data_IF_057445760753
#
_entry.id   IF_057445760753
#
_cell.length_a   1.000
_cell.length_b   1.000
_cell.length_c   1.000
_cell.angle_alpha   90.00
_cell.angle_beta   90.00
_cell.angle_gamma   90.00
#
_symmetry.space_group_name_H-M   'P 1'
#
loop_
_entity.id
_entity.type
_entity.pdbx_description
1 polymer ?
#
# COMPACT_ATOMS: atom_id res chain seq x y z
N UNK A 1 -6.36 10.21 -7.55
CA UNK A 1 -5.58 10.48 -7.50
C UNK A 1 -4.60 11.67 -6.51
N UNK A 2 -4.25 12.61 -6.64
CA UNK A 2 -3.93 13.09 -5.88
C UNK A 2 -4.33 14.61 -6.01
N UNK A 3 -5.01 15.10 -5.10
CA UNK A 3 -5.89 16.21 -5.26
C UNK A 3 -5.41 17.58 -3.96
N UNK A 4 -5.73 18.75 -4.10
CA UNK A 4 -5.39 19.63 -3.29
C UNK A 4 -6.66 20.29 -2.56
N UNK A 5 -6.86 21.11 -1.43
CA UNK A 5 -8.00 21.39 -0.57
C UNK A 5 -9.19 21.36 -1.11
N UNK A 6 -8.79 22.19 -2.20
CA UNK A 6 -10.43 22.76 -3.66
C UNK A 6 -10.46 21.70 -4.52
N UNK A 7 -10.39 19.98 -3.96
CA UNK A 7 -10.08 18.94 -5.07
C UNK A 7 -9.72 19.35 -6.05
N UNK A 8 -8.64 20.07 -6.87
CA UNK A 8 -8.57 20.31 -8.04
C UNK A 8 -7.59 19.19 -8.04
N UNK A 9 -7.11 18.24 -9.53
CA UNK A 9 -6.32 17.80 -9.92
C UNK A 9 -4.85 18.12 -9.50
N UNK A 10 -4.00 17.33 -8.84
CA UNK A 10 -2.55 17.84 -8.65
C UNK A 10 -1.91 16.55 -9.48
N UNK A 11 -1.58 15.58 -9.22
CA UNK A 11 -1.29 14.38 -10.04
C UNK A 11 -1.57 13.19 -9.61
N UNK A 12 -1.16 11.90 -10.14
CA UNK A 12 -1.37 10.74 -9.87
C UNK A 12 -0.50 10.10 -8.85
N UNK A 13 -1.05 9.43 -8.10
CA UNK A 13 -0.27 8.50 -6.81
C UNK A 13 1.27 8.45 -7.53
N UNK A 14 2.56 8.14 -7.09
CA UNK A 14 3.69 7.61 -7.67
C UNK A 14 3.83 6.28 -7.72
N UNK A 15 3.11 5.48 -6.51
CA UNK A 15 2.67 4.10 -6.63
C UNK A 15 1.35 3.81 -7.61
N UNK A 16 1.37 2.59 -8.67
CA UNK A 16 0.47 2.42 -9.71
C UNK A 16 0.54 0.95 -9.19
N UNK A 17 -0.92 0.40 -9.72
CA UNK A 17 -1.17 -0.71 -9.58
C UNK A 17 -1.21 -1.51 -10.73
N UNK A 18 -0.20 -2.17 -11.03
CA UNK A 18 -0.31 -3.37 -12.32
C UNK A 18 -1.65 -3.90 -12.52
N UNK A 19 -1.92 -3.72 -13.90
CA UNK A 19 -2.95 -4.50 -15.02
C UNK A 19 -3.11 -5.82 -13.90
N UNK A 20 -2.72 -6.84 -14.11
CA UNK A 20 -2.42 -7.68 -13.00
C UNK A 20 -1.95 -7.91 -11.75
N UNK A 21 -2.89 -7.48 -10.61
CA UNK A 21 -2.62 -7.23 -9.80
C UNK A 21 -2.57 -8.26 -8.29
N UNK A 22 -1.83 -8.72 -7.34
CA UNK A 22 -2.03 -9.75 -6.46
C UNK A 22 -1.50 -9.35 -5.35
N UNK A 23 -1.52 -10.37 -4.34
CA UNK A 23 -1.00 -10.07 -2.85
C UNK A 23 0.52 -9.98 -3.13
N UNK A 24 1.28 -10.44 -4.09
CA UNK A 24 2.40 -10.39 -4.38
C UNK A 24 3.28 -8.92 -4.86
N UNK A 25 2.57 -8.42 -5.65
CA UNK A 25 2.39 -6.50 -6.11
C UNK A 25 2.85 -5.94 -5.24
N UNK A 26 2.60 -5.96 -3.84
CA UNK A 26 2.73 -5.61 -2.20
C UNK A 26 4.10 -5.66 -2.37
N UNK A 27 5.27 -6.14 -2.62
CA UNK A 27 6.74 -6.24 -2.34
C UNK A 27 7.13 -5.25 -2.57
N UNK A 28 6.36 -4.26 -4.02
CA UNK A 28 6.86 -3.01 -4.52
C UNK A 28 6.56 -2.10 -3.88
N UNK A 29 5.33 -2.10 -2.53
CA UNK A 29 5.36 -1.45 -1.61
C UNK A 29 3.54 -1.07 -2.01
N UNK A 30 2.61 0.04 -1.12
CA UNK A 30 1.31 0.05 -1.50
C UNK A 30 0.80 0.46 -2.73
N UNK A 31 1.00 -0.20 -3.67
CA UNK A 31 0.42 -0.50 -5.00
C UNK A 31 -0.89 0.27 -5.59
N UNK A 32 -1.69 -0.08 -4.38
CA UNK A 32 -3.05 0.00 -4.44
C UNK A 32 -3.31 0.83 -2.89
N UNK A 33 -3.96 1.03 -2.54
CA UNK A 33 -4.58 1.93 -1.20
C UNK A 33 -5.70 1.56 -0.59
N UNK A 34 -5.56 0.85 0.36
CA UNK A 34 -7.01 0.38 1.18
C UNK A 34 -8.28 0.92 1.16
N UNK A 35 -8.29 2.79 0.86
CA UNK A 35 -9.46 3.27 0.08
C UNK A 35 -9.91 3.03 -0.92
N UNK A 36 -9.18 2.22 -2.18
CA UNK A 36 -9.54 2.67 -3.35
C UNK A 36 -9.59 0.53 -3.20
N UNK A 37 -10.11 -0.27 -2.49
CA UNK A 37 -9.77 -1.24 -2.22
C UNK A 37 -11.20 -2.04 -1.95
N UNK A 38 -11.84 -2.74 -2.70
CA UNK A 38 -13.37 -3.46 -2.93
C UNK A 38 -13.14 -4.72 -2.17
N UNK A 39 -13.52 -4.90 -1.26
CA UNK A 39 -13.88 -6.64 -0.80
C UNK A 39 -14.87 -7.07 -0.71
N UNK A 40 -14.92 -8.60 -1.23
CA UNK A 40 -15.92 -9.35 -0.75
C UNK A 40 -16.49 -9.13 0.46
N UNK A 41 -17.71 -9.28 0.98
CA UNK A 41 -18.27 -9.07 2.77
C UNK A 41 -17.40 -10.58 3.25
N UNK A 42 -17.67 -11.72 2.40
CA UNK A 42 -16.95 -12.64 2.79
C UNK A 42 -15.85 -13.06 3.34
N UNK A 43 -15.04 -12.57 2.79
CA UNK A 43 -13.72 -12.65 2.89
C UNK A 43 -12.97 -11.44 4.04
N UNK A 44 -14.10 -10.50 4.24
CA UNK A 44 -13.25 -9.33 5.16
C UNK A 44 -12.28 -10.06 6.64
N UNK A 45 -12.02 -9.37 6.94
CA UNK A 45 -11.68 -9.34 8.40
C UNK A 45 -11.04 -7.85 8.86
N UNK A 46 -11.57 -7.76 9.94
CA UNK A 46 -10.72 -6.41 10.98
C UNK A 46 -9.14 -6.16 10.87
N UNK A 47 -8.88 -5.11 10.65
CA UNK A 47 -7.43 -4.81 10.93
C UNK A 47 -7.00 -5.44 12.09
N UNK A 48 -5.61 -5.59 11.85
CA UNK A 48 -4.77 -6.18 13.05
C UNK A 48 -4.65 -5.15 13.88
N UNK A 49 -4.68 -4.56 14.94
CA UNK A 49 -4.13 -4.00 15.65
C UNK A 49 -3.14 -3.51 16.55
N UNK A 50 -2.55 -5.00 16.39
CA UNK A 50 -1.04 -4.93 17.08
C UNK A 50 -0.01 -3.82 15.94
N UNK A 51 -0.37 -3.50 14.57
CA UNK A 51 0.16 -2.40 14.12
C UNK A 51 -0.20 -1.49 14.04
N UNK A 52 0.04 0.17 14.51
CA UNK A 52 -0.42 0.97 15.09
C UNK A 52 -0.42 1.67 13.97
N UNK A 53 0.38 1.89 12.75
CA UNK A 53 0.44 2.73 11.63
C UNK A 53 -0.05 1.92 10.32
N UNK A 54 0.37 0.83 9.74
CA UNK A 54 0.77 -0.08 8.92
C UNK A 54 -0.72 -1.07 8.44
N UNK A 55 -1.16 -0.92 9.36
CA UNK A 55 -2.41 -2.07 9.50
C UNK A 55 -3.46 -2.56 8.48
N UNK A 56 -3.22 -1.44 7.61
CA UNK A 56 -4.09 -1.26 6.58
C UNK A 56 -3.03 -1.80 4.88
N UNK A 57 -1.79 -1.92 5.23
CA UNK A 57 -1.20 -2.87 4.44
C UNK A 57 -1.05 -4.17 4.61
N UNK A 58 -0.83 -4.70 5.73
CA UNK A 58 -0.91 -6.17 6.30
C UNK A 58 -2.50 -6.76 5.93
N UNK A 59 -3.27 -5.76 6.24
CA UNK A 59 -4.72 -6.19 5.69
C UNK A 59 -5.04 -6.22 4.33
N UNK A 60 -4.63 -5.30 2.97
CA UNK A 60 -4.93 -5.50 1.74
C UNK A 60 -3.84 -6.51 1.62
N UNK A 61 -2.47 -7.24 1.78
CA UNK A 61 -2.70 -8.32 1.58
C UNK A 61 -2.82 -9.86 2.10
N UNK A 62 -3.70 -9.49 3.22
CA UNK A 62 -4.55 -10.53 4.06
C UNK A 62 -5.50 -10.92 3.10
N UNK A 63 -6.44 -10.25 2.61
CA UNK A 63 -7.72 -10.02 1.58
C UNK A 63 -7.19 -10.33 0.18
N UNK A 64 -6.00 -9.76 -0.59
CA UNK A 64 -5.37 -10.49 -1.14
C UNK A 64 -5.38 -11.90 -1.36
N UNK A 65 -4.80 -12.52 -0.53
CA UNK A 65 -4.29 -13.90 -0.33
C UNK A 65 -6.04 -14.57 -0.16
N UNK A 66 -6.73 -13.80 0.31
CA UNK A 66 -8.28 -15.31 0.60
C UNK A 66 -9.01 -14.48 -0.71
N UNK A 67 -8.81 -14.17 -1.82
CA UNK A 67 -9.80 -13.70 -2.87
C UNK A 67 -9.17 -14.77 -3.93
N UNK A 68 -9.83 -15.39 -4.37
CA UNK A 68 -10.23 -16.22 -5.50
C UNK A 68 -9.81 -15.42 -7.05
N UNK A 69 -10.32 -14.31 -6.92
CA UNK A 69 -10.07 -13.59 -7.91
C UNK A 69 -9.50 -12.31 -7.63
N UNK A 70 -8.89 -11.11 -8.40
CA UNK A 70 -8.87 -10.01 -8.23
C UNK A 70 -8.61 -9.23 -9.69
N UNK A 71 -9.52 -8.16 -9.28
CA UNK A 71 -9.41 -7.59 -10.77
C UNK A 71 -9.80 -5.90 -10.56
N UNK A 72 -8.05 -5.41 -11.07
CA UNK A 72 -7.79 -3.97 -11.34
C UNK A 72 -9.03 -2.99 -12.22
N UNK A 73 -9.84 -2.36 -11.81
CA UNK A 73 -10.66 -1.34 -12.33
C UNK A 73 -10.11 -0.51 -13.52
N UNK A 74 -9.08 -0.21 -13.30
CA UNK A 74 -8.43 0.76 -14.14
C UNK A 74 -9.09 1.94 -14.20
N UNK A 75 -9.56 2.45 -12.90
CA UNK A 75 -10.18 3.56 -12.87
C UNK A 75 -9.74 4.15 -11.44
N UNK A 76 -9.83 5.60 -11.65
CA UNK A 76 -9.63 6.30 -10.23
C UNK A 76 -11.03 6.53 -9.47
N UNK A 77 -10.65 5.61 -8.27
CA UNK A 77 -11.82 5.16 -7.31
C UNK A 77 -11.64 6.74 -6.08
N UNK A 78 -10.62 6.72 -5.85
CA UNK A 78 -10.37 8.18 -4.77
C UNK A 78 -9.49 8.92 -4.93
N UNK A 79 -9.74 9.99 -4.48
CA UNK A 79 -9.02 10.97 -4.51
C UNK A 79 -8.60 11.48 -3.09
N UNK A 80 -6.95 11.51 -2.74
CA UNK A 80 -6.22 11.50 -1.88
C UNK A 80 -5.88 13.24 -1.69
N UNK A 81 -6.05 13.85 -0.69
CA UNK A 81 -5.85 15.00 -0.26
C UNK A 81 -3.90 15.12 -0.05
N UNK A 82 -3.70 15.87 -0.69
CA UNK A 82 -2.38 16.28 -0.56
C UNK A 82 -1.64 17.03 0.44
N UNK A 83 -2.37 16.66 1.33
CA UNK A 83 -1.91 16.96 3.25
C UNK A 83 -0.29 16.72 2.83
N UNK A 84 0.59 17.99 3.63
CA UNK A 84 2.50 17.61 3.86
C UNK A 84 2.39 16.17 4.85
N UNK A 85 3.39 15.39 4.23
CA UNK A 85 3.08 14.13 5.14
C UNK A 85 3.87 14.57 6.61
N UNK A 86 2.69 14.65 7.41
CA UNK A 86 3.18 14.38 8.76
C UNK A 86 3.67 13.37 9.33
N UNK A 87 5.18 14.03 9.60
CA UNK A 87 6.58 13.18 9.42
C UNK A 87 6.83 12.53 10.61
N UNK A 88 6.20 12.92 11.74
CA UNK A 88 6.39 12.37 13.14
C UNK A 88 6.28 11.17 13.40
N UNK A 89 5.14 10.41 12.78
CA UNK A 89 5.52 9.13 13.04
C UNK A 89 5.75 8.00 11.50
N UNK A 90 6.30 8.96 10.50
CA UNK A 90 7.02 7.72 9.13
C UNK A 90 7.73 6.95 9.53
N UNK A 91 8.88 6.95 10.64
CA UNK A 91 9.88 5.89 11.02
C UNK A 91 9.27 4.79 11.28
N UNK A 92 8.31 5.01 12.42
CA UNK A 92 7.08 3.82 13.10
C UNK A 92 7.01 2.91 11.93
N UNK A 93 6.12 3.68 11.38
CA UNK A 93 5.40 2.96 9.67
C UNK A 93 6.14 2.22 9.00
N UNK A 94 7.44 2.96 8.62
CA UNK A 94 8.42 2.48 7.96
C UNK A 94 8.64 0.93 8.66
N UNK A 95 8.79 0.60 9.85
CA UNK A 95 9.76 -0.43 10.47
C UNK A 95 8.43 -1.37 10.84
N UNK A 96 6.99 -0.77 10.77
CA UNK A 96 6.09 -1.44 11.04
C UNK A 96 6.06 -2.33 9.16
N UNK A 97 5.86 -1.48 7.96
CA UNK A 97 5.98 -2.09 6.93
C UNK A 97 7.19 -3.39 6.72
N UNK A 98 8.12 -2.61 7.20
CA UNK A 98 9.69 -4.02 7.15
C UNK A 98 8.78 -5.34 7.54
N UNK A 99 8.18 -5.52 8.72
CA UNK A 99 7.76 -6.35 9.55
C UNK A 99 7.15 -7.04 8.87
N UNK A 100 5.97 -6.44 8.37
CA UNK A 100 4.43 -6.64 7.21
C UNK A 100 5.60 -7.72 6.17
N UNK A 101 6.23 -7.21 5.86
CA UNK A 101 6.83 -7.28 4.60
C UNK A 101 7.76 -8.51 4.73
N UNK A 102 8.55 -8.63 5.86
CA UNK A 102 9.14 -9.83 6.01
C UNK A 102 8.30 -10.73 6.52
N UNK A 103 6.87 -11.09 7.33
CA UNK A 103 5.89 -11.70 7.86
C UNK A 103 5.55 -12.50 5.77
N UNK A 104 5.48 -11.91 5.04
CA UNK A 104 4.93 -12.10 3.56
C UNK A 104 6.21 -12.43 2.22
N UNK A 105 6.77 -11.64 2.86
CA UNK A 105 8.01 -11.88 1.65
C UNK A 105 9.16 -12.50 1.89
N UNK A 106 9.33 -13.07 3.34
CA UNK A 106 11.17 -13.39 3.75
C UNK A 106 11.57 -11.92 3.91
N UNK A 107 12.65 -12.69 4.83
CA UNK A 107 13.82 -11.59 5.32
C UNK A 107 14.50 -10.84 4.14
N UNK A 108 15.55 -12.19 3.55
CA UNK A 108 16.35 -11.36 2.48
C UNK A 108 15.40 -10.67 1.78
N UNK A 109 14.80 -10.74 1.32
CA UNK A 109 14.22 -10.73 -0.20
C UNK A 109 13.35 -9.07 0.40
N UNK A 110 12.84 -8.68 1.60
CA UNK A 110 12.57 -7.64 1.99
C UNK A 110 13.50 -6.48 2.04
N UNK A 111 14.86 -7.04 2.95
CA UNK A 111 16.05 -6.15 2.63
C UNK A 111 16.56 -5.83 1.92
N UNK A 112 16.68 -6.50 0.60
CA UNK A 112 16.90 -6.11 -0.86
C UNK A 112 15.53 -5.21 -1.29
N UNK A 113 14.46 -5.48 -1.29
CA UNK A 113 13.07 -4.58 -1.88
C UNK A 113 13.87 -3.11 -1.02
N UNK A 114 13.64 -2.58 -0.04
CA UNK A 114 13.93 -1.68 1.03
C UNK A 114 15.44 -0.93 0.60
N UNK A 115 16.04 -1.74 0.00
CA UNK A 115 17.64 -1.19 -0.44
C UNK A 115 17.49 -0.46 -1.77
N UNK A 116 16.54 -1.16 -2.51
CA UNK A 116 15.91 -1.04 -3.82
C UNK A 116 15.40 0.38 -3.54
N UNK A 117 14.13 0.26 -2.55
CA UNK A 117 13.48 1.69 -2.59
C UNK A 117 14.40 3.00 -1.78
N UNK A 118 15.16 2.86 -1.36
CA UNK A 118 16.07 3.76 -1.00
C UNK A 118 16.54 4.41 -2.21
N UNK A 119 17.08 3.66 -3.26
CA UNK A 119 17.81 3.92 -4.40
C UNK A 119 17.07 4.61 -5.06
N UNK A 120 15.87 3.97 -5.36
CA UNK A 120 14.40 4.50 -6.19
C UNK A 120 14.24 6.14 -5.69
N UNK A 121 14.25 6.15 -4.40
CA UNK A 121 13.71 7.41 -3.96
C UNK A 121 15.03 8.60 -3.77
N UNK A 122 16.40 8.11 -4.17
CA UNK A 122 17.41 9.37 -4.56
C UNK A 122 17.49 9.26 -6.14
N UNK A 123 16.75 8.33 -6.88
CA UNK A 123 17.31 8.70 -8.34
C UNK A 123 15.93 9.55 -8.88
N UNK A 124 14.57 9.48 -8.16
CA UNK A 124 13.27 9.86 -8.31
C UNK A 124 12.87 10.86 -7.29
#
# INVERSE_FOLDING_TARGET
AIVDEDNAFLRMRRLRAPVRISWKSFRMGMVVCHQAFIVKRELFEPYDLSYRFSSDFDWCIRMMKKAKTILNTRLTLINYLNEGMTTTNRKASLKERYRIMVKYYGEPSTFLYHLWFAVRAILH
#
